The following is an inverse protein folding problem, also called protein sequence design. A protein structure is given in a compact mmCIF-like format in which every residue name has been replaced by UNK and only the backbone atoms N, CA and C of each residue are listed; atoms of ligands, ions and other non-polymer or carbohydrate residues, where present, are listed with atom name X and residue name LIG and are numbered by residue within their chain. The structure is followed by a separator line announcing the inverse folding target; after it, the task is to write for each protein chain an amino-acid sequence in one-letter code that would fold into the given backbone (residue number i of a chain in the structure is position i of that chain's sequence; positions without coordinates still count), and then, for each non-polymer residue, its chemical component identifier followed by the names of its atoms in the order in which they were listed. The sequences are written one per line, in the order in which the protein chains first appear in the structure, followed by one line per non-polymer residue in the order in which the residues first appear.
data_IF_280479657519
#
_entry.id   IF_280479657519
#
_cell.length_a   1.000
_cell.length_b   1.000
_cell.length_c   1.000
_cell.angle_alpha   90.00
_cell.angle_beta   90.00
_cell.angle_gamma   90.00
#
_symmetry.space_group_name_H-M   'P 1'
#
loop_
_entity.id
_entity.type
_entity.pdbx_description
1 polymer ?
#
# COMPACT_ATOMS: atom_id res chain seq x y z
N UNK A 1 -22.67 -6.45 9.58
CA UNK A 1 -22.63 -8.01 9.84
C UNK A 1 -21.27 -8.23 9.03
N UNK A 2 -20.36 -8.64 9.37
CA UNK A 2 -18.89 -9.09 8.86
C UNK A 2 -19.22 -10.22 8.38
N UNK A 3 -18.47 -10.42 7.26
CA UNK A 3 -18.49 -12.08 6.96
C UNK A 3 -17.42 -13.16 7.14
N UNK A 4 -17.81 -14.12 7.09
CA UNK A 4 -16.64 -14.55 7.69
C UNK A 4 -14.96 -14.52 7.08
N UNK A 5 -14.40 -15.27 7.46
CA UNK A 5 -12.53 -15.46 6.93
C UNK A 5 -12.40 -16.71 6.99
N UNK A 6 -11.60 -16.97 5.94
CA UNK A 6 -10.71 -18.50 5.84
C UNK A 6 -9.30 -17.99 6.03
N UNK A 7 -8.46 -18.65 6.45
CA UNK A 7 -6.87 -18.50 6.95
C UNK A 7 -6.30 -19.68 6.35
N UNK A 8 -5.01 -18.93 6.03
CA UNK A 8 -4.26 -20.32 5.15
C UNK A 8 -2.73 -19.26 5.49
N UNK A 9 -1.96 -20.26 5.54
CA UNK A 9 -0.20 -20.58 5.87
C UNK A 9 0.20 -21.36 4.64
N UNK A 10 1.78 -21.04 4.57
CA UNK A 10 2.50 -21.67 3.65
C UNK A 10 4.00 -21.48 4.22
N UNK A 11 5.14 -22.14 4.55
CA UNK A 11 6.28 -22.00 4.63
C UNK A 11 7.17 -20.74 3.18
N UNK A 12 7.87 -19.60 3.97
CA UNK A 12 8.22 -18.64 3.28
C UNK A 12 9.19 -19.68 2.26
N UNK A 13 9.46 -20.71 2.37
CA UNK A 13 10.60 -21.35 1.84
C UNK A 13 10.21 -22.43 0.24
N UNK A 14 9.02 -22.39 0.75
CA UNK A 14 8.02 -23.13 -0.52
C UNK A 14 8.09 -22.71 -2.01
N UNK A 15 7.95 -22.77 -2.81
CA UNK A 15 7.66 -22.73 -4.18
C UNK A 15 5.83 -22.37 -4.35
N UNK A 16 5.31 -21.31 -5.02
CA UNK A 16 6.23 -20.36 -5.66
C UNK A 16 6.70 -19.14 -4.82
N UNK A 17 6.05 -18.90 -3.14
CA UNK A 17 5.93 -18.13 -2.08
C UNK A 17 7.70 -17.34 -1.92
N UNK A 18 8.64 -18.15 -1.96
CA UNK A 18 10.08 -18.51 -2.09
C UNK A 18 10.41 -17.46 -3.32
N UNK A 19 10.02 -17.91 -4.43
CA UNK A 19 11.34 -17.00 -5.58
C UNK A 19 10.15 -15.51 -5.60
N UNK A 20 8.85 -15.73 -5.04
CA UNK A 20 7.63 -13.97 -5.20
C UNK A 20 8.18 -13.34 -4.32
N UNK A 21 8.85 -14.30 -2.79
CA UNK A 21 8.71 -13.07 -2.09
C UNK A 21 10.42 -12.53 -2.62
N UNK A 22 10.99 -13.01 -2.72
CA UNK A 22 12.68 -12.80 -3.28
C UNK A 22 12.56 -11.49 -4.56
N UNK A 23 11.88 -11.98 -5.05
CA UNK A 23 11.35 -11.05 -6.58
C UNK A 23 10.58 -9.59 -6.09
N UNK A 24 9.56 -9.80 -5.06
CA UNK A 24 9.07 -8.74 -4.82
C UNK A 24 10.15 -7.57 -3.45
N UNK A 25 11.10 -8.28 -3.26
CA UNK A 25 12.16 -7.43 -2.23
C UNK A 25 13.11 -7.15 -2.86
N UNK A 26 13.68 -7.52 -4.02
CA UNK A 26 14.74 -7.29 -5.32
C UNK A 26 14.10 -5.98 -6.11
N UNK A 27 12.65 -5.67 -6.26
CA UNK A 27 11.99 -4.99 -6.81
C UNK A 27 12.06 -3.59 -5.98
N UNK A 28 11.35 -4.22 -4.48
CA UNK A 28 11.29 -3.18 -3.88
C UNK A 28 12.27 -2.01 -3.24
N UNK A 29 13.92 -3.10 -3.32
CA UNK A 29 14.90 -2.14 -2.81
C UNK A 29 15.00 -1.12 -4.52
N UNK A 30 15.11 -1.49 -5.61
CA UNK A 30 15.10 -0.69 -7.12
C UNK A 30 13.54 0.62 -6.56
N UNK A 31 12.76 0.01 -6.69
CA UNK A 31 11.84 1.27 -6.26
C UNK A 31 12.08 2.34 -5.02
N UNK A 32 12.48 1.71 -3.95
CA UNK A 32 13.31 2.61 -3.04
C UNK A 32 14.18 3.57 -3.50
N UNK A 33 15.35 2.99 -4.48
CA UNK A 33 16.24 3.82 -4.53
C UNK A 33 16.14 4.73 -5.73
N UNK A 34 15.15 4.74 -6.83
CA UNK A 34 14.34 5.68 -7.47
C UNK A 34 13.60 6.87 -7.12
N UNK A 35 13.13 5.95 -5.83
CA UNK A 35 11.82 6.95 -4.90
C UNK A 35 13.24 7.82 -4.50
N UNK A 36 13.68 7.67 -3.73
CA UNK A 36 14.85 8.50 -2.70
C UNK A 36 15.81 9.58 -3.74
N UNK A 37 15.84 9.46 -5.53
CA UNK A 37 16.31 10.17 -6.22
C UNK A 37 15.19 11.36 -6.50
N UNK A 38 13.93 11.02 -6.27
CA UNK A 38 12.65 12.01 -6.24
C UNK A 38 13.11 12.64 -5.10
N UNK A 39 12.63 12.08 -4.04
CA UNK A 39 12.36 13.25 -2.54
C UNK A 39 13.73 13.99 -2.24
N UNK A 40 14.82 13.61 -2.52
CA UNK A 40 16.05 14.63 -2.78
C UNK A 40 16.24 15.83 -3.50
N UNK A 41 15.33 15.82 -4.67
CA UNK A 41 14.68 17.23 -5.33
C UNK A 41 13.48 18.30 -4.55
N UNK A 42 13.06 17.71 -3.55
CA UNK A 42 11.71 18.30 -2.90
C UNK A 42 12.65 18.47 -1.81
N UNK A 43 12.89 19.98 -1.67
CA UNK A 43 13.70 20.29 0.08
C UNK A 43 12.73 19.75 1.42
N UNK A 44 11.07 20.29 1.21
CA UNK A 44 10.36 20.23 2.11
C UNK A 44 10.04 18.75 2.09
N UNK A 45 10.08 17.50 1.43
CA UNK A 45 9.57 16.17 2.23
C UNK A 45 10.08 15.68 3.15
N UNK A 46 8.97 15.15 3.81
CA UNK A 46 9.35 14.18 5.11
C UNK A 46 8.64 13.35 5.04
N UNK A 47 7.24 13.20 4.47
CA UNK A 47 6.91 11.70 3.98
C UNK A 47 5.92 12.10 2.47
N UNK A 48 4.89 11.06 2.00
CA UNK A 48 3.74 11.74 1.23
C UNK A 48 2.39 11.81 2.09
N UNK A 49 1.38 12.27 1.40
CA UNK A 49 0.18 12.19 2.09
C UNK A 49 -0.51 11.17 0.75
N UNK A 50 -0.95 9.66 2.17
CA UNK A 50 -1.59 8.93 0.76
C UNK A 50 -1.75 7.28 1.31
N UNK A 51 -1.83 6.66 0.62
CA UNK A 51 -1.25 4.97 0.68
C UNK A 51 -0.40 4.52 -0.44
N UNK A 52 -0.51 3.30 -0.33
CA UNK A 52 0.84 2.43 -1.46
C UNK A 52 0.76 2.28 -2.93
N UNK A 53 -0.84 2.90 -2.70
CA UNK A 53 -1.18 2.66 -4.17
C UNK A 53 -1.91 4.83 -4.73
N UNK A 54 -2.04 5.61 -3.66
CA UNK A 54 -2.64 6.26 -4.21
C UNK A 54 -1.71 7.80 -3.44
N UNK A 55 -1.46 8.30 -3.84
CA UNK A 55 -0.25 9.72 -3.21
C UNK A 55 -1.14 10.51 -3.55
N UNK A 56 -1.57 11.67 -2.50
CA UNK A 56 -2.48 12.78 -2.67
C UNK A 56 -1.60 13.86 -2.45
N UNK A 57 -0.17 13.88 -1.76
CA UNK A 57 0.34 15.41 -2.16
C UNK A 57 2.26 15.02 -1.23
N UNK A 58 2.92 15.60 -0.84
CA UNK A 58 4.06 15.73 -0.29
C UNK A 58 3.77 16.47 1.03
N UNK A 59 3.99 15.45 2.61
CA UNK A 59 3.68 15.74 3.73
C UNK A 59 4.81 16.86 4.47
N UNK A 60 4.53 17.35 5.20
CA UNK A 60 5.62 18.42 5.57
C UNK A 60 5.19 19.07 7.07
N UNK A 61 5.65 19.03 8.38
CA UNK A 61 5.54 19.58 9.27
C UNK A 61 5.42 21.26 9.16
N UNK A 62 4.47 21.80 9.70
CA UNK A 62 4.41 23.16 9.53
C UNK A 62 5.79 23.97 10.21
N UNK A 63 6.85 23.44 10.99
CA UNK A 63 7.42 23.78 11.64
C UNK A 63 9.20 23.51 10.92
N UNK A 64 8.85 23.05 9.62
CA UNK A 64 10.07 23.06 8.76
C UNK A 64 10.43 24.19 8.29
N UNK A 65 11.82 24.16 8.21
CA UNK A 65 12.61 25.99 7.24
C UNK A 65 12.21 25.47 6.41
N UNK A 66 12.06 24.74 5.14
CA UNK A 66 11.63 24.63 4.03
C UNK A 66 10.45 25.09 3.87
N UNK A 67 9.40 24.56 4.48
CA UNK A 67 7.91 24.79 4.63
C UNK A 67 7.74 26.30 4.71
N UNK A 68 8.32 27.11 5.59
CA UNK A 68 8.37 28.60 6.00
C UNK A 68 8.49 29.46 4.79
N UNK A 69 9.42 28.72 3.60
CA UNK A 69 9.66 28.93 2.86
C UNK A 69 8.94 29.52 1.70
N UNK A 70 7.84 28.70 1.62
CA UNK A 70 7.41 28.24 0.25
C UNK A 70 5.63 28.59 0.87
N UNK A 71 5.27 28.64 2.10
CA UNK A 71 3.86 28.65 2.87
C UNK A 71 3.33 29.80 2.07
N UNK A 72 3.66 31.19 1.90
CA UNK A 72 3.09 32.04 1.07
C UNK A 72 3.44 32.15 -0.29
N UNK A 73 3.73 31.17 -1.40
CA UNK A 73 4.08 31.03 -2.27
C UNK A 73 3.14 30.19 -3.20
N UNK A 74 2.12 31.44 -4.31
CA UNK A 74 1.31 30.52 -4.54
C UNK A 74 1.01 29.71 -5.77
N UNK A 75 2.58 28.99 -6.36
CA UNK A 75 2.81 28.20 -6.63
C UNK A 75 2.24 26.37 -5.96
N UNK A 76 2.00 26.82 -4.89
CA UNK A 76 1.90 25.56 -3.80
C UNK A 76 0.33 25.58 -3.37
N UNK A 77 -0.13 24.68 -3.18
CA UNK A 77 -1.58 24.60 -2.84
C UNK A 77 -1.32 23.38 -1.92
N UNK A 78 -1.25 24.46 -0.53
CA UNK A 78 -1.34 23.45 1.10
C UNK A 78 -3.08 23.71 1.50
N UNK A 79 -2.84 22.43 2.11
CA UNK A 79 -4.00 22.00 2.86
C UNK A 79 -3.49 21.08 4.41
N UNK A 80 -4.51 21.80 5.29
CA UNK A 80 -3.80 21.38 6.91
C UNK A 80 -4.31 19.65 6.91
N UNK A 81 -3.47 18.75 6.89
CA UNK A 81 -4.04 17.47 7.58
C UNK A 81 -4.31 17.41 9.06
N UNK A 82 -3.34 18.11 9.92
CA UNK A 82 -3.91 18.18 11.52
C UNK A 82 -3.32 19.28 11.83
N UNK A 83 -3.29 19.18 13.48
CA UNK A 83 -2.68 20.72 14.02
C UNK A 83 -1.11 20.72 13.55
N UNK A 84 0.00 20.00 13.23
CA UNK A 84 1.38 19.48 12.61
C UNK A 84 1.53 19.55 11.61
N UNK A 85 0.65 18.82 10.67
CA UNK A 85 1.41 18.54 9.56
C UNK A 85 0.39 19.55 8.29
N UNK A 86 0.92 19.43 7.00
CA UNK A 86 0.34 19.76 6.15
C UNK A 86 0.48 19.32 4.79
N UNK A 87 -0.83 18.81 3.92
CA UNK A 87 -0.50 18.54 2.45
C UNK A 87 -0.19 19.45 1.70
N UNK A 88 0.98 19.21 1.07
CA UNK A 88 1.60 20.26 0.16
C UNK A 88 1.33 19.26 -1.48
N UNK A 89 0.91 20.19 -2.53
CA UNK A 89 0.34 19.73 -4.34
C UNK A 89 1.13 20.99 -4.81
N UNK A 90 1.16 21.38 -6.43
CA UNK A 90 1.62 22.07 -6.85
C UNK A 90 0.22 22.68 -7.45
N UNK A 91 -0.06 24.42 -7.57
CA UNK A 91 -0.90 24.75 -8.18
C UNK A 91 -0.22 24.41 -10.09
N UNK A 92 -1.38 24.04 -10.65
CA UNK A 92 -1.22 23.86 -12.16
C UNK A 92 -1.42 25.03 -13.02
N UNK A 93 -1.15 26.20 -12.87
CA UNK A 93 -1.48 27.56 -13.03
C UNK A 93 0.56 27.81 -12.97
N UNK A 94 1.22 27.66 -12.78
CA UNK A 94 2.57 28.08 -12.25
C UNK A 94 3.75 26.78 -12.64
N UNK A 95 4.84 27.30 -12.85
CA UNK A 95 5.87 26.80 -13.51
C UNK A 95 6.14 25.60 -12.26
N UNK A 96 6.82 26.07 -11.02
CA UNK A 96 6.66 25.58 -9.92
C UNK A 96 6.24 24.26 -9.73
N UNK A 97 4.30 24.85 -9.43
CA UNK A 97 3.10 23.76 -9.24
C UNK A 97 3.12 22.86 -9.97
N UNK A 98 3.24 22.69 -11.86
CA UNK A 98 3.61 21.68 -12.49
C UNK A 98 4.60 21.08 -12.51
N UNK A 99 6.06 21.51 -11.67
CA UNK A 99 6.83 21.00 -11.92
C UNK A 99 6.84 19.57 -10.37
N UNK A 100 6.02 20.14 -9.37
CA UNK A 100 6.18 19.32 -8.09
C UNK A 100 4.85 18.37 -8.68
N UNK A 101 4.15 18.67 -9.57
CA UNK A 101 2.97 17.46 -9.79
C UNK A 101 3.50 16.80 -10.70
N UNK A 102 4.11 16.70 -11.30
CA UNK A 102 5.06 15.83 -12.35
C UNK A 102 6.11 15.25 -11.47
N UNK A 103 6.13 15.51 -10.61
CA UNK A 103 7.86 14.30 -9.33
C UNK A 103 6.03 13.82 -8.84
N UNK A 104 5.19 14.75 -8.37
CA UNK A 104 4.28 13.28 -7.46
C UNK A 104 3.46 12.41 -8.45
N UNK A 105 3.24 12.50 -9.55
CA UNK A 105 3.02 11.79 -11.08
C UNK A 105 4.17 10.72 -10.95
N UNK A 106 5.22 10.95 -11.01
CA UNK A 106 6.57 9.99 -11.25
C UNK A 106 6.51 9.02 -9.80
N UNK A 107 6.30 9.65 -8.98
CA UNK A 107 6.12 8.80 -7.71
C UNK A 107 5.10 8.01 -7.86
N UNK A 108 3.64 8.35 -7.96
CA UNK A 108 2.89 7.03 -8.58
C UNK A 108 2.25 6.23 -9.26
N UNK A 109 3.70 6.65 -10.67
CA UNK A 109 4.05 5.50 -11.37
C UNK A 109 5.31 4.64 -11.11
N UNK A 110 6.09 5.29 -10.61
CA UNK A 110 6.76 3.69 -9.47
C UNK A 110 6.05 3.30 -8.74
N UNK A 111 5.20 3.32 -7.76
CA UNK A 111 4.44 2.69 -7.42
C UNK A 111 3.56 1.55 -7.98
N UNK A 112 3.25 2.40 -8.75
CA UNK A 112 2.34 1.24 -9.68
C UNK A 112 3.17 0.34 -10.48
N UNK A 113 4.44 0.46 -10.66
CA UNK A 113 5.36 -0.14 -11.66
C UNK A 113 5.61 -1.53 -10.09
N UNK A 114 6.19 -0.73 -9.07
CA UNK A 114 6.03 -1.40 -7.90
C UNK A 114 5.06 -1.31 -6.70
N UNK A 115 4.43 -2.62 -7.12
CA UNK A 115 3.12 -2.74 -5.78
C UNK A 115 3.75 -2.94 -4.55
N UNK A 116 2.60 -2.80 -3.78
CA UNK A 116 2.87 -3.09 -2.18
C UNK A 116 3.01 -5.00 -2.51
N UNK A 117 3.25 -5.43 -1.26
CA UNK A 117 3.60 -7.07 -0.69
C UNK A 117 1.87 -7.22 -1.14
N UNK A 118 1.03 -6.97 -0.15
CA UNK A 118 -0.36 -7.41 -0.81
C UNK A 118 -0.50 -7.36 -1.85
N UNK A 119 -0.39 -6.56 -2.97
CA UNK A 119 -1.01 -6.60 -4.10
C UNK A 119 -0.22 -7.38 -5.25
N UNK A 120 0.88 -7.25 -4.71
CA UNK A 120 2.10 -8.20 -5.50
C UNK A 120 1.64 -9.44 -5.54
N UNK A 121 1.82 -10.10 -4.10
CA UNK A 121 1.71 -11.53 -3.48
C UNK A 121 -0.15 -12.00 -4.28
N UNK A 122 -1.17 -11.17 -3.69
CA UNK A 122 -2.32 -11.41 -4.36
C UNK A 122 -2.94 -11.63 -5.57
N UNK A 123 -2.28 -10.89 -6.56
CA UNK A 123 -2.31 -10.90 -8.08
C UNK A 123 -1.29 -12.01 -8.34
N UNK A 124 0.03 -12.48 -8.15
CA UNK A 124 0.56 -13.50 -7.99
C UNK A 124 -0.04 -15.11 -8.73
N UNK A 125 -0.66 -14.91 -7.13
CA UNK A 125 -1.12 -15.98 -6.47
C UNK A 125 -2.80 -16.21 -7.28
N UNK A 126 -3.18 -15.39 -7.28
CA UNK A 126 -4.36 -15.07 -7.99
C UNK A 126 -5.54 -15.15 -7.11
N UNK A 127 -5.30 -14.58 -5.97
CA UNK A 127 -6.17 -15.08 -4.14
C UNK A 127 -6.52 -13.47 -4.12
N UNK A 128 -6.89 -12.43 -5.07
CA UNK A 128 -7.75 -11.55 -4.90
C UNK A 128 -9.46 -12.17 -4.66
N UNK A 129 -9.46 -11.06 -3.58
CA UNK A 129 -11.57 -11.59 -3.80
C UNK A 129 -12.01 -10.37 -2.60
N UNK A 130 -13.24 -9.80 -3.23
CA UNK A 130 -13.38 -8.91 -2.67
C UNK A 130 -15.51 -9.15 -2.19
N UNK A 131 -15.51 -8.89 -1.07
CA UNK A 131 -17.01 -9.38 -0.56
C UNK A 131 -17.30 -7.82 0.00
N UNK A 132 -18.08 -7.48 -0.67
CA UNK A 132 -19.20 -6.28 -0.32
C UNK A 132 -20.49 -6.69 0.48
N UNK A 133 -20.20 -5.79 1.85
CA UNK A 133 -21.89 -5.70 2.58
C UNK A 133 -21.89 -4.09 2.49
N UNK A 134 -23.40 -4.16 3.12
CA UNK A 134 -24.02 -2.90 2.89
C UNK A 134 -23.72 -1.49 2.91
N UNK A 135 -22.27 -1.99 3.44
CA UNK A 135 -21.80 -0.15 4.39
C UNK A 135 -19.72 -0.09 3.93
N UNK A 136 -19.44 -1.79 3.83
CA UNK A 136 -17.72 -2.06 3.95
C UNK A 136 -17.57 -3.03 2.84
N UNK A 137 -16.83 -3.23 2.22
CA UNK A 137 -16.04 -3.85 1.48
C UNK A 137 -14.67 -4.36 2.40
N UNK A 138 -14.86 -5.56 2.12
CA UNK A 138 -13.76 -6.55 3.04
C UNK A 138 -12.85 -7.48 1.52
N UNK A 139 -11.61 -7.19 2.13
CA UNK A 139 -10.95 -7.72 1.13
C UNK A 139 -9.56 -8.96 1.63
N UNK A 140 -9.42 -9.81 0.60
CA UNK A 140 -8.27 -10.24 0.93
C UNK A 140 -6.53 -9.87 1.22
N UNK A 141 -6.34 -10.37 2.65
CA UNK A 141 -5.03 -9.38 2.65
C UNK A 141 -3.99 -10.57 3.24
N UNK A 142 -2.71 -10.66 2.83
CA UNK A 142 -1.26 -11.83 2.97
C UNK A 142 -0.11 -10.52 3.45
N UNK A 143 0.68 -11.34 4.70
CA UNK A 143 1.56 -11.02 4.86
C UNK A 143 2.98 -11.82 4.99
N UNK A 144 3.83 -11.83 5.52
CA UNK A 144 4.75 -12.25 6.33
C UNK A 144 4.95 -12.74 7.94
N UNK A 145 4.99 -13.78 8.44
CA UNK A 145 5.53 -13.51 9.84
C UNK A 145 5.57 -15.33 10.32
N UNK A 146 6.54 -14.96 11.26
CA UNK A 146 7.32 -16.18 11.71
C UNK A 146 7.80 -17.29 10.53
N UNK A 147 8.48 -16.94 9.14
CA UNK A 147 8.63 -17.30 8.49
C UNK A 147 7.66 -18.05 7.57
N UNK A 148 6.37 -17.57 7.89
CA UNK A 148 5.39 -18.02 6.98
C UNK A 148 4.93 -16.94 5.87
N UNK A 149 4.41 -17.36 4.93
CA UNK A 149 3.20 -16.65 4.18
C UNK A 149 1.82 -16.95 5.16
N UNK A 150 1.26 -15.96 4.70
CA UNK A 150 0.17 -15.96 5.84
C UNK A 150 -1.15 -15.50 4.96
N UNK A 151 -2.37 -15.36 4.67
CA UNK A 151 -3.20 -15.42 3.76
C UNK A 151 -4.69 -15.46 4.56
N UNK A 152 -5.59 -14.41 4.58
CA UNK A 152 -7.11 -14.29 5.40
C UNK A 152 -7.65 -13.76 4.15
N UNK A 153 -9.00 -14.37 3.59
CA UNK A 153 -9.93 -14.68 2.65
C UNK A 153 -11.40 -13.98 3.15
N UNK A 154 -12.11 -13.45 2.84
CA UNK A 154 -13.34 -13.27 3.01
C UNK A 154 -14.06 -14.36 1.98
N UNK A 155 -15.32 -14.71 3.19
CA UNK A 155 -16.12 -15.69 1.84
C UNK A 155 -17.30 -14.78 2.11
N UNK A 156 -17.97 -14.54 1.03
CA UNK A 156 -19.09 -14.15 0.65
C UNK A 156 -20.62 -15.10 0.89
N UNK A 157 -21.19 -14.92 2.00
CA UNK A 157 -22.79 -15.59 2.02
C UNK A 157 -23.70 -14.93 1.16
N UNK A 158 -24.52 -15.52 1.47
CA UNK A 158 -25.83 -14.91 0.38
C UNK A 158 -25.97 -13.69 0.21
N UNK A 159 -25.89 -12.77 1.81
CA UNK A 159 -26.11 -11.47 1.74
C UNK A 159 -25.29 -10.59 1.89
N UNK A 160 -24.03 -11.00 0.96
CA UNK A 160 -22.83 -10.32 0.38
C UNK A 160 -23.07 -10.58 -1.16
N UNK A 161 -22.37 -8.97 -1.39
CA UNK A 161 -22.22 -9.16 -3.22
C UNK A 161 -20.89 -9.26 -3.44
N UNK A 162 -20.17 -9.26 -4.17
CA UNK A 162 -18.86 -9.62 -4.89
C UNK A 162 -18.36 -10.70 -4.99
N UNK A 163 -17.40 -10.78 -4.86
CA UNK A 163 -16.40 -12.24 -5.93
C UNK A 163 -16.49 -13.68 -4.92
N UNK A 164 -16.79 -14.74 -5.76
CA UNK A 164 -16.67 -15.83 -5.21
C UNK A 164 -15.57 -16.44 -4.47
N UNK A 165 -15.60 -16.89 -3.51
CA UNK A 165 -14.44 -17.95 -2.69
C UNK A 165 -13.65 -18.45 -4.04
N UNK A 166 -12.17 -17.87 -4.26
CA UNK A 166 -11.14 -18.02 -5.20
C UNK A 166 -10.51 -19.81 -5.11
N UNK A 167 -10.19 -20.37 -6.18
CA UNK A 167 -9.86 -21.90 -6.18
C UNK A 167 -8.43 -21.33 -4.77
N UNK A 168 -8.30 -22.16 -4.03
CA UNK A 168 -6.74 -22.15 -3.27
C UNK A 168 -5.78 -23.03 -3.71
N UNK A 169 -4.68 -22.71 -4.03
CA UNK A 169 -3.82 -23.45 -4.53
C UNK A 169 -3.26 -24.49 -3.45
N UNK A 170 -2.93 -25.99 -3.86
CA UNK A 170 -2.64 -27.02 -2.95
C UNK A 170 -1.34 -26.47 -1.95
N UNK A 171 -0.63 -26.13 -2.29
CA UNK A 171 1.01 -25.09 -1.36
C UNK A 171 0.37 -24.49 -0.32
N UNK A 172 -0.94 -23.92 0.05
CA UNK A 172 -1.40 -23.27 1.10
C UNK A 172 -2.19 -24.25 1.55
N UNK A 173 -1.65 -24.32 3.42
CA UNK A 173 -2.82 -25.12 3.99
C UNK A 173 -3.31 -24.45 4.82
N UNK A 174 -5.25 -24.81 4.70
CA UNK A 174 -5.89 -24.05 5.73
C UNK A 174 -5.57 -23.78 7.48
N UNK A 175 -5.34 -23.17 8.28
CA UNK A 175 -5.56 -23.31 8.90
C UNK A 175 -6.44 -22.50 10.35
N UNK A 176 -6.84 -22.67 11.94
CA UNK A 176 -7.53 -21.64 12.22
C UNK A 176 -7.29 -20.58 12.05
N UNK A 177 -8.26 -19.57 12.56
CA UNK A 177 -7.65 -18.08 13.01
C UNK A 177 -6.96 -18.52 14.36
N UNK A 178 -7.24 -18.84 15.37
CA UNK A 178 -6.53 -18.82 16.46
C UNK A 178 -4.82 -19.33 16.03
N UNK A 179 -4.39 -20.08 15.23
CA UNK A 179 -3.08 -20.30 14.68
C UNK A 179 -2.43 -18.93 13.90
N UNK A 180 -3.38 -18.16 12.75
CA UNK A 180 -3.19 -16.91 12.29
C UNK A 180 -3.31 -15.53 13.04
N UNK A 181 -3.68 -15.70 13.93
CA UNK A 181 -3.16 -14.58 15.18
C UNK A 181 -1.72 -15.21 15.70
N UNK A 182 -1.89 -16.31 16.26
CA UNK A 182 -0.67 -16.22 16.57
C UNK A 182 0.31 -16.24 16.68
N UNK A 183 0.85 -16.32 15.03
CA UNK A 183 1.32 -16.54 14.29
C UNK A 183 2.29 -14.48 14.29
N UNK A 184 1.09 -14.05 14.29
CA UNK A 184 1.23 -12.72 14.11
C UNK A 184 1.57 -11.97 15.44
N UNK A 185 1.87 -12.92 16.31
CA UNK A 185 2.30 -12.61 18.48
C UNK A 185 1.31 -11.58 18.86
N UNK A 186 -0.34 -12.36 17.88
CA UNK A 186 -1.87 -11.58 18.68
C UNK A 186 -2.01 -13.07 19.27
#
# INVERSE_FOLDING_TARGET
MRPEFRYFKCSLDKEPIKSLDKQWRDDREKRDKELETIFQTIPFYECWYGDENSIFGIACTINNPEFEKIKDDNSYKIEKINNERVKITGDGRTKVGKALNAKIQDIRELLKKYPSFNNFMLRKLKLRCWVLGNRMGYITVCGVADNHFLVSIPVKTKAFGGDNFPNIPDFLTEIKQSEFLALQGE
#
